data_IF_818115695747
#
_entry.id   IF_818115695747
#
_cell.length_a   1.000
_cell.length_b   1.000
_cell.length_c   1.000
_cell.angle_alpha   90.00
_cell.angle_beta   90.00
_cell.angle_gamma   90.00
#
_symmetry.space_group_name_H-M   'P 1'
#
loop_
_entity.id
_entity.type
_entity.pdbx_description
1 polymer ?
#
# COMPACT_ATOMS: atom_id res chain seq x y z
N UNK A 1 3.34 28.69 0.96
CA UNK A 1 4.65 27.76 0.65
C UNK A 1 3.78 26.43 1.47
N UNK A 2 2.76 25.91 1.44
CA UNK A 2 2.71 25.24 1.88
C UNK A 2 3.61 23.45 1.43
N UNK A 3 4.40 23.52 2.29
CA UNK A 3 5.34 22.05 2.53
C UNK A 3 4.23 20.50 2.92
N UNK A 4 3.65 20.03 1.67
CA UNK A 4 2.96 18.80 1.63
C UNK A 4 3.37 17.64 2.45
N UNK A 5 3.26 17.61 3.70
CA UNK A 5 3.73 16.71 4.66
C UNK A 5 3.63 15.45 3.58
N UNK A 6 4.55 14.86 3.25
CA UNK A 6 4.74 13.48 2.40
C UNK A 6 4.54 12.32 4.11
N UNK A 7 2.87 11.98 4.11
CA UNK A 7 2.58 11.13 5.16
C UNK A 7 3.83 9.72 4.74
N UNK A 8 4.35 9.21 5.86
CA UNK A 8 5.18 8.02 5.97
C UNK A 8 4.53 6.74 6.42
N UNK A 9 4.81 5.80 5.71
CA UNK A 9 4.53 4.92 5.89
C UNK A 9 5.66 3.63 6.53
N UNK A 10 5.46 2.71 7.55
CA UNK A 10 5.79 1.45 7.84
C UNK A 10 6.01 0.38 6.55
N UNK A 11 7.11 1.62 6.02
CA UNK A 11 7.44 -0.22 4.89
C UNK A 11 8.84 -0.61 5.13
N UNK A 12 9.63 -2.06 4.96
CA UNK A 12 10.52 -2.20 4.84
C UNK A 12 12.15 -0.87 4.49
N UNK A 13 12.98 -1.03 5.76
CA UNK A 13 13.64 0.01 5.44
C UNK A 13 14.63 -0.16 3.95
N UNK A 14 14.76 -0.80 3.82
CA UNK A 14 15.32 -1.35 2.42
C UNK A 14 14.64 -0.85 1.40
N UNK A 15 13.43 -0.40 1.38
CA UNK A 15 12.54 0.55 0.55
C UNK A 15 12.54 1.91 0.43
N UNK A 16 12.65 2.60 -0.82
CA UNK A 16 12.31 4.12 -0.24
C UNK A 16 10.80 4.22 -0.87
N UNK A 17 10.14 4.78 0.26
CA UNK A 17 8.90 5.44 -0.27
C UNK A 17 9.07 6.59 -1.17
N UNK A 18 8.16 6.42 -1.81
CA UNK A 18 8.02 7.53 -3.00
C UNK A 18 6.97 8.46 -3.24
N UNK A 19 5.73 7.80 -2.91
CA UNK A 19 4.08 8.39 -2.16
C UNK A 19 3.67 7.35 -2.05
N UNK A 20 2.55 7.68 -0.99
CA UNK A 20 1.71 6.87 -0.66
C UNK A 20 -0.18 7.57 -0.08
N UNK A 21 -0.75 6.53 0.17
CA UNK A 21 -2.11 7.17 0.38
C UNK A 21 -2.74 6.18 1.30
N UNK A 22 -3.37 6.40 2.54
CA UNK A 22 -4.22 6.05 3.62
C UNK A 22 -5.67 5.48 3.03
N UNK A 23 -5.98 4.53 2.45
CA UNK A 23 -7.34 4.12 2.46
C UNK A 23 -8.50 4.02 3.47
N UNK A 24 -7.77 2.82 5.04
CA UNK A 24 -8.45 3.76 6.64
C UNK A 24 -7.34 3.53 7.40
N UNK A 25 -7.82 4.21 8.70
CA UNK A 25 -6.63 4.01 9.36
C UNK A 25 -7.71 4.27 11.12
N UNK A 26 -7.18 3.13 12.01
CA UNK A 26 -7.81 3.15 13.15
C UNK A 26 -7.01 2.77 14.33
N UNK A 27 -7.45 2.34 15.50
CA UNK A 27 -6.54 2.06 16.61
C UNK A 27 -5.91 0.68 16.39
N UNK A 28 -6.50 -0.37 15.51
CA UNK A 28 -5.61 -1.73 14.97
C UNK A 28 -5.46 -1.67 13.93
N UNK A 29 -6.06 -1.27 12.55
CA UNK A 29 -5.86 -1.67 11.09
C UNK A 29 -5.35 -0.32 11.03
N UNK A 30 -4.22 -0.70 10.19
CA UNK A 30 -4.03 0.19 8.79
C UNK A 30 -3.70 0.07 7.34
N UNK A 31 -4.96 0.55 6.49
CA UNK A 31 -4.25 0.03 5.28
C UNK A 31 -4.12 1.14 4.62
N UNK A 32 -3.03 0.99 3.56
CA UNK A 32 -2.37 2.23 2.91
C UNK A 32 -2.44 1.32 0.85
N UNK A 33 -2.02 2.33 -0.06
CA UNK A 33 -1.41 2.32 -0.77
C UNK A 33 0.01 2.97 -1.39
N UNK A 34 1.15 2.03 -0.80
CA UNK A 34 2.22 2.93 -0.55
C UNK A 34 2.72 2.84 -2.24
N UNK A 35 3.77 3.66 -3.45
CA UNK A 35 4.31 3.77 -4.04
C UNK A 35 6.35 3.13 -3.52
N UNK A 36 6.77 2.56 -3.66
CA UNK A 36 8.30 2.75 -3.26
C UNK A 36 9.25 2.05 -4.33
N UNK A 37 10.34 2.14 -4.23
CA UNK A 37 11.80 1.75 -5.09
C UNK A 37 12.64 1.00 -4.51
N UNK A 38 12.60 0.10 -4.48
CA UNK A 38 13.99 -0.95 -3.99
C UNK A 38 14.56 -1.58 -4.99
N UNK A 39 15.74 -1.60 -5.02
CA UNK A 39 16.38 -2.35 -6.12
C UNK A 39 16.39 -2.10 -7.16
N UNK A 40 16.57 -0.68 -7.60
CA UNK A 40 16.48 0.11 -8.92
C UNK A 40 14.66 -0.28 -9.63
N UNK A 41 14.34 -0.96 -8.94
CA UNK A 41 12.50 -1.47 -9.69
C UNK A 41 11.15 -0.75 -8.51
N UNK A 42 10.57 -0.01 -9.29
CA UNK A 42 9.66 0.50 -8.72
C UNK A 42 7.81 -0.45 -8.72
N UNK A 43 7.00 -0.65 -7.36
CA UNK A 43 6.30 -0.93 -7.13
C UNK A 43 5.37 -0.43 -5.96
N UNK A 44 4.02 -0.36 -6.35
CA UNK A 44 3.17 -0.12 -5.71
C UNK A 44 2.32 -1.80 -5.13
N UNK A 45 2.63 -1.07 -3.27
CA UNK A 45 1.73 -2.09 -2.50
C UNK A 45 1.16 -1.26 -1.90
N UNK A 46 0.02 -2.42 -2.25
CA UNK A 46 -1.62 -2.67 -0.45
C UNK A 46 -0.67 -3.03 0.48
N UNK A 47 -1.06 -2.32 1.29
CA UNK A 47 -0.50 -3.18 2.40
C UNK A 47 -1.66 -2.58 3.66
N UNK A 48 -1.64 -3.58 4.34
CA UNK A 48 -2.83 -4.00 5.96
C UNK A 48 -1.77 -4.18 6.90
N UNK A 49 -1.48 -3.02 7.51
CA UNK A 49 -0.89 -3.09 9.02
C UNK A 49 -1.97 -3.55 10.27
N UNK A 50 -1.56 -4.35 11.47
CA UNK A 50 -2.23 -4.38 12.36
C UNK A 50 -1.50 -3.54 13.61
N UNK A 51 -1.94 -2.59 14.70
CA UNK A 51 -1.12 -2.15 15.76
C UNK A 51 -0.72 -3.62 16.64
N UNK A 52 0.48 -3.95 17.07
CA UNK A 52 0.96 -4.54 18.18
C UNK A 52 1.98 -4.39 18.56
N UNK A 53 1.59 -3.96 20.24
CA UNK A 53 2.81 -2.91 21.41
C UNK A 53 2.80 -1.88 20.78
N UNK A 54 2.23 -1.16 20.57
CA UNK A 54 2.15 0.29 19.63
C UNK A 54 3.20 0.55 18.12
N UNK A 55 3.84 -0.48 17.63
CA UNK A 55 4.35 -0.75 16.53
C UNK A 55 3.16 -1.28 15.59
N UNK A 56 3.08 -0.74 14.27
CA UNK A 56 2.47 -1.39 13.04
C UNK A 56 3.20 -2.48 12.65
N UNK A 57 2.67 -3.44 12.00
CA UNK A 57 2.97 -4.96 11.83
C UNK A 57 2.31 -5.56 10.82
N UNK A 58 2.85 -5.25 9.66
CA UNK A 58 2.35 -5.49 8.35
C UNK A 58 1.99 -7.30 8.31
N UNK A 59 0.51 -7.29 8.02
CA UNK A 59 -0.40 -8.83 8.24
C UNK A 59 -1.04 -9.07 6.81
N UNK A 60 -0.68 -8.29 6.14
CA UNK A 60 -0.78 -8.12 4.19
C UNK A 60 -0.28 -7.07 3.43
N UNK A 61 0.41 -8.03 2.40
CA UNK A 61 0.77 -6.75 1.48
C UNK A 61 0.72 -7.41 0.11
N UNK A 62 0.00 -6.93 -1.10
CA UNK A 62 -0.37 -7.03 -2.40
C UNK A 62 0.42 -6.02 -3.14
N UNK A 63 1.87 -7.02 -3.86
CA UNK A 63 2.27 -6.03 -4.90
C UNK A 63 1.58 -6.04 -6.18
N UNK A 64 2.07 -4.97 -6.79
CA UNK A 64 2.03 -4.45 -8.01
C UNK A 64 2.52 -4.20 -8.66
N UNK A 65 3.64 -4.51 -9.79
CA UNK A 65 5.02 -4.14 -10.35
C UNK A 65 4.53 -3.86 -11.85
N UNK A 66 3.33 -3.57 -12.32
CA UNK A 66 2.92 -2.96 -13.53
C UNK A 66 1.44 -2.37 -13.81
N UNK A 67 1.40 -1.57 -14.57
CA UNK A 67 0.24 -1.76 -15.12
C UNK A 67 -1.07 -2.17 -15.54
N UNK A 68 -0.18 -3.26 -16.28
CA UNK A 68 -0.72 -4.56 -17.21
C UNK A 68 -1.61 -5.42 -16.08
N UNK A 69 -0.38 -5.76 -14.75
CA UNK A 69 -0.96 -6.52 -14.28
C UNK A 69 -2.00 -5.88 -13.02
N UNK A 70 -2.22 -4.62 -12.83
CA UNK A 70 -2.98 -3.69 -12.19
C UNK A 70 -4.42 -4.03 -13.20
N UNK A 71 -4.42 -3.82 -14.34
CA UNK A 71 -5.50 -3.46 -15.00
C UNK A 71 -6.01 -5.06 -15.17
N UNK A 72 -5.42 -6.00 -15.67
CA UNK A 72 -6.20 -7.36 -14.87
C UNK A 72 -6.66 -7.84 -13.79
N UNK A 73 -6.10 -7.47 -12.66
CA UNK A 73 -6.46 -7.80 -11.39
C UNK A 73 -7.66 -6.91 -11.28
N UNK A 74 -7.92 -5.65 -11.45
CA UNK A 74 -8.72 -4.68 -11.23
C UNK A 74 -10.17 -5.57 -12.33
N UNK A 75 -9.96 -5.89 -13.79
CA UNK A 75 -10.81 -5.98 -14.48
C UNK A 75 -11.40 -7.15 -13.81
N UNK A 76 -11.16 -8.77 -12.89
CA UNK A 76 -11.30 -9.33 -11.87
C UNK A 76 -11.80 -9.49 -10.96
N UNK A 77 -11.58 -8.45 -10.35
CA UNK A 77 -11.82 -8.24 -9.29
C UNK A 77 -13.45 -7.70 -9.58
N UNK A 78 -13.38 -6.39 -10.50
CA UNK A 78 -14.91 -5.85 -10.72
C UNK A 78 -15.52 -6.64 -11.29
N UNK A 79 -15.50 -7.06 -11.77
CA UNK A 79 -16.68 -9.07 -12.24
C UNK A 79 -17.02 -9.43 -11.30
N UNK A 80 -15.85 -9.79 -10.30
CA UNK A 80 -16.66 -10.82 -8.73
C UNK A 80 -17.26 -9.76 -8.39
N UNK A 81 -17.37 -8.69 -7.96
CA UNK A 81 -17.24 -8.01 -6.67
C UNK A 81 -18.87 -6.94 -7.49
N UNK A 82 -19.37 -8.02 -8.61
CA UNK A 82 -20.91 -7.89 -9.04
C UNK A 82 -21.58 -8.87 -8.81
N UNK A 83 -21.37 -9.33 -8.31
CA UNK A 83 -21.96 -10.68 -7.54
C UNK A 83 -22.12 -10.63 -5.90
N UNK A 84 -21.73 -9.70 -5.33
CA UNK A 84 -22.10 -9.19 -3.60
C UNK A 84 -23.38 -8.65 -3.67
#
# INVERSE_FOLDING_TARGET
MSDTEVERFPVDENLKQLKGKTIYKTEKWWKAAVLTEGWGKRSLTVYLWQSKNNDWKVVQKYKIHTRDEWAKDKEIIEELIQSL
#
